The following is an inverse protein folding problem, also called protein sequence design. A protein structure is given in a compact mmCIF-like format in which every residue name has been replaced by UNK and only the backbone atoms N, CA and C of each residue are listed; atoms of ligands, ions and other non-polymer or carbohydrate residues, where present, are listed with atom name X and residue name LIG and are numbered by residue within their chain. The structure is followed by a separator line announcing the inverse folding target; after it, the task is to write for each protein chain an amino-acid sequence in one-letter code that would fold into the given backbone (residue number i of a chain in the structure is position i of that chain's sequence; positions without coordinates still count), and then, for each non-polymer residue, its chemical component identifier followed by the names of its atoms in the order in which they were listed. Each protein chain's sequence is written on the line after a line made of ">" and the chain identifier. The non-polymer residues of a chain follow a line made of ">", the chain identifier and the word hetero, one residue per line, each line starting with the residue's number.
data_IF_014368551302
#
_entry.id   IF_014368551302
#
_cell.length_a   1.000
_cell.length_b   1.000
_cell.length_c   1.000
_cell.angle_alpha   90.00
_cell.angle_beta   90.00
_cell.angle_gamma   90.00
#
_symmetry.space_group_name_H-M   'P 1'
#
loop_
_entity.id
_entity.type
_entity.pdbx_description
1 polymer ?
#
# COMPACT_ATOMS: atom_id res chain seq x y z
N UNK A 1 47.16 5.12 -26.93
CA UNK A 1 47.43 4.23 -25.65
C UNK A 1 46.18 3.06 -25.81
N UNK A 2 46.53 1.75 -25.84
CA UNK A 2 45.93 0.24 -25.57
C UNK A 2 44.64 0.58 -23.89
N UNK A 3 43.45 0.56 -24.55
CA UNK A 3 43.09 0.75 -22.83
C UNK A 3 42.85 -0.63 -22.53
N UNK A 4 42.96 -0.47 -21.40
CA UNK A 4 43.31 -1.70 -20.15
C UNK A 4 42.06 -2.56 -20.40
N UNK A 5 41.98 -4.19 -20.59
CA UNK A 5 41.28 -4.96 -20.69
C UNK A 5 40.60 -5.06 -18.88
N UNK A 6 39.20 -4.51 -19.15
CA UNK A 6 38.47 -4.48 -17.72
C UNK A 6 37.72 -5.80 -17.26
N UNK A 7 37.75 -6.97 -16.36
CA UNK A 7 36.33 -7.65 -16.48
C UNK A 7 35.33 -7.04 -15.54
N UNK A 8 33.99 -7.36 -15.92
CA UNK A 8 32.75 -6.62 -15.19
C UNK A 8 32.17 -8.03 -15.24
N UNK A 9 32.28 -9.25 -13.74
CA UNK A 9 31.50 -10.10 -13.96
C UNK A 9 30.34 -9.78 -13.16
N UNK A 10 29.89 -8.93 -12.01
CA UNK A 10 28.70 -8.22 -11.63
C UNK A 10 28.49 -7.06 -11.12
N UNK A 11 27.06 -6.57 -11.09
CA UNK A 11 26.52 -5.27 -10.03
C UNK A 11 26.11 -5.29 -8.82
N UNK A 12 26.25 -5.28 -7.47
CA UNK A 12 25.14 -5.14 -6.98
C UNK A 12 24.62 -3.33 -6.55
N UNK A 13 23.44 -3.97 -6.89
CA UNK A 13 22.37 -2.28 -6.37
C UNK A 13 22.33 -1.40 -4.77
N UNK A 14 22.12 -0.43 -4.61
CA UNK A 14 22.14 -0.08 -3.50
C UNK A 14 21.41 -0.99 -2.55
N UNK A 15 20.15 -1.75 -2.99
CA UNK A 15 19.44 -2.34 -2.08
C UNK A 15 20.10 -3.59 -1.70
N UNK A 16 21.51 -4.33 -1.94
CA UNK A 16 21.92 -5.46 -1.92
C UNK A 16 21.70 -6.35 -3.04
N UNK A 17 21.04 -6.13 -4.04
CA UNK A 17 20.91 -7.18 -4.58
C UNK A 17 22.16 -6.81 -5.72
N UNK A 18 22.33 -8.39 -6.25
CA UNK A 18 23.91 -8.63 -7.05
C UNK A 18 23.35 -9.40 -8.52
N UNK A 19 23.16 -8.47 -9.71
CA UNK A 19 23.06 -9.06 -11.12
C UNK A 19 24.34 -9.59 -11.36
N UNK A 20 24.53 -10.55 -12.36
CA UNK A 20 25.36 -11.31 -12.71
C UNK A 20 25.44 -11.29 -14.13
N UNK A 21 26.66 -10.66 -14.93
CA UNK A 21 26.74 -10.32 -16.48
C UNK A 21 27.07 -11.36 -17.25
N UNK A 22 26.71 -11.51 -18.48
CA UNK A 22 27.58 -12.21 -19.75
C UNK A 22 28.88 -11.43 -20.23
N UNK A 23 29.76 -12.31 -20.84
CA UNK A 23 30.87 -11.53 -21.17
C UNK A 23 31.88 -11.52 -20.39
N UNK A 24 31.96 -11.99 -19.17
CA UNK A 24 33.39 -11.95 -18.28
C UNK A 24 34.63 -11.69 -18.80
N UNK A 25 34.92 -12.51 -19.32
CA UNK A 25 36.20 -12.67 -19.96
C UNK A 25 36.89 -11.66 -21.10
N UNK A 26 36.62 -11.13 -21.69
CA UNK A 26 36.94 -10.03 -22.42
C UNK A 26 38.63 -10.30 -22.63
N UNK A 27 38.48 -10.94 -24.17
CA UNK A 27 40.11 -10.77 -24.39
C UNK A 27 41.15 -9.62 -25.37
N UNK A 28 40.00 -8.18 -25.05
CA UNK A 28 40.26 -6.97 -25.89
C UNK A 28 40.09 -5.86 -25.39
N UNK A 29 40.14 -4.89 -25.54
CA UNK A 29 39.30 -3.53 -25.67
C UNK A 29 38.91 -2.67 -27.30
N UNK A 30 38.14 -2.50 -27.37
CA UNK A 30 37.95 -1.22 -28.65
C UNK A 30 37.43 -0.04 -28.19
N UNK A 31 38.48 0.52 -28.11
CA UNK A 31 37.98 1.90 -27.40
C UNK A 31 38.06 3.22 -28.79
N UNK A 32 36.61 3.96 -28.87
CA UNK A 32 35.96 4.87 -29.88
C UNK A 32 36.52 6.08 -29.72
N UNK A 33 37.09 6.43 -28.27
CA UNK A 33 37.69 7.68 -28.13
C UNK A 33 38.65 7.70 -26.91
N UNK A 34 38.85 9.38 -26.40
CA UNK A 34 39.66 9.03 -25.10
C UNK A 34 39.38 9.73 -24.31
N UNK A 35 39.05 10.12 -22.44
CA UNK A 35 38.97 10.71 -21.49
C UNK A 35 39.15 12.35 -21.81
N UNK A 36 37.70 12.92 -21.87
CA UNK A 36 37.37 14.35 -22.77
C UNK A 36 36.98 14.54 -24.08
N UNK A 37 37.57 13.45 -24.50
CA UNK A 37 36.97 13.27 -26.28
C UNK A 37 36.24 12.18 -26.62
N UNK A 38 35.48 11.83 -25.80
CA UNK A 38 34.08 10.93 -26.37
C UNK A 38 33.42 10.66 -27.55
N UNK A 39 33.29 9.80 -27.97
CA UNK A 39 32.48 9.58 -29.56
C UNK A 39 31.23 9.06 -29.41
N UNK A 40 30.02 9.11 -29.89
CA UNK A 40 28.85 8.85 -29.83
C UNK A 40 29.27 8.16 -31.31
N UNK A 41 28.51 6.80 -30.89
CA UNK A 41 28.47 5.71 -32.32
C UNK A 41 26.45 5.52 -32.09
N UNK A 42 26.44 6.11 -33.59
CA UNK A 42 24.97 6.16 -34.19
C UNK A 42 24.56 4.77 -35.56
N UNK A 43 23.44 4.81 -35.99
CA UNK A 43 22.91 3.24 -36.58
C UNK A 43 23.13 2.04 -35.90
N UNK A 44 23.52 1.79 -34.43
CA UNK A 44 23.57 0.73 -34.01
C UNK A 44 21.89 -0.18 -34.04
N UNK A 45 21.92 -1.38 -34.39
CA UNK A 45 20.84 -2.15 -34.71
C UNK A 45 20.62 -2.57 -33.05
N UNK A 46 19.34 -2.65 -32.99
CA UNK A 46 18.75 -3.01 -31.60
C UNK A 46 19.55 -4.90 -30.69
N UNK A 47 19.86 -4.33 -29.73
CA UNK A 47 20.12 -6.12 -29.13
C UNK A 47 19.45 -7.10 -29.08
N UNK A 48 19.66 -8.51 -28.75
CA UNK A 48 19.12 -9.45 -28.42
C UNK A 48 18.64 -8.81 -26.74
N UNK A 49 17.54 -8.87 -26.21
CA UNK A 49 17.51 -9.26 -24.66
C UNK A 49 17.53 -10.32 -24.02
N UNK A 50 18.57 -10.81 -23.76
CA UNK A 50 18.14 -12.22 -23.28
C UNK A 50 19.60 -11.94 -22.14
N UNK A 51 19.80 -12.99 -21.18
CA UNK A 51 20.57 -13.45 -19.93
C UNK A 51 21.92 -14.04 -20.18
N UNK A 52 22.14 -14.19 -22.01
CA UNK A 52 23.83 -13.98 -22.20
C UNK A 52 24.02 -13.36 -23.35
N UNK A 53 23.17 -12.60 -23.82
CA UNK A 53 23.08 -11.80 -24.42
C UNK A 53 24.69 -10.32 -24.19
N UNK A 54 25.58 -10.55 -25.07
CA UNK A 54 26.61 -9.61 -25.13
C UNK A 54 26.43 -8.47 -26.36
N UNK A 55 25.12 -8.56 -26.66
CA UNK A 55 25.36 -7.62 -27.93
C UNK A 55 24.98 -6.23 -27.04
N UNK A 56 25.11 -4.84 -28.01
CA UNK A 56 25.15 -3.17 -27.51
C UNK A 56 23.43 -3.11 -27.55
N UNK A 57 22.90 -2.59 -26.59
CA UNK A 57 21.67 -1.88 -26.69
C UNK A 57 21.58 -0.88 -26.89
N UNK A 58 20.78 -0.39 -27.89
CA UNK A 58 20.72 1.19 -28.27
C UNK A 58 19.52 1.76 -27.30
N UNK A 59 19.33 3.35 -27.78
CA UNK A 59 18.61 4.16 -27.09
C UNK A 59 17.27 3.76 -27.02
N UNK A 60 16.74 3.05 -28.46
CA UNK A 60 14.92 2.49 -28.55
C UNK A 60 14.53 2.08 -27.62
N UNK A 61 16.06 0.77 -27.13
CA UNK A 61 15.22 -0.14 -26.44
C UNK A 61 15.55 0.19 -24.76
N UNK A 62 16.51 1.21 -24.73
CA UNK A 62 16.66 1.54 -22.92
C UNK A 62 15.17 2.91 -22.67
N UNK A 63 14.88 3.69 -23.54
CA UNK A 63 13.51 4.53 -23.92
C UNK A 63 12.08 3.47 -23.51
N UNK A 64 11.91 1.96 -24.12
CA UNK A 64 10.79 1.39 -23.95
C UNK A 64 10.97 0.79 -22.48
N UNK A 65 11.75 0.15 -22.05
CA UNK A 65 12.41 0.14 -20.04
C UNK A 65 11.80 0.98 -19.40
N UNK A 66 12.04 2.32 -20.00
CA UNK A 66 11.89 3.79 -18.96
C UNK A 66 10.55 4.07 -18.77
N UNK A 67 9.90 3.75 -20.61
CA UNK A 67 8.00 3.80 -20.66
C UNK A 67 7.67 2.83 -19.51
N UNK A 68 8.14 1.58 -19.13
CA UNK A 68 7.68 0.70 -18.07
C UNK A 68 7.67 1.04 -16.49
N UNK A 69 8.46 1.99 -16.57
CA UNK A 69 9.08 2.22 -14.91
C UNK A 69 8.20 3.31 -14.92
N UNK A 70 7.42 3.60 -15.86
CA UNK A 70 6.75 5.45 -15.67
C UNK A 70 5.27 4.65 -15.39
N UNK A 71 4.79 4.01 -16.10
CA UNK A 71 3.75 2.93 -15.72
C UNK A 71 3.74 2.55 -14.13
N UNK A 72 4.89 1.59 -13.47
CA UNK A 72 5.19 0.85 -12.45
C UNK A 72 4.94 2.31 -11.12
N UNK A 73 5.28 3.43 -11.83
CA UNK A 73 5.68 4.45 -10.73
C UNK A 73 3.98 5.12 -10.45
N UNK A 74 3.44 4.86 -11.43
CA UNK A 74 1.54 5.59 -11.46
C UNK A 74 0.76 4.55 -10.60
N UNK A 75 0.96 3.35 -11.02
CA UNK A 75 0.37 2.35 -10.27
C UNK A 75 0.94 2.35 -9.15
N UNK A 76 2.05 1.70 -8.34
CA UNK A 76 2.81 3.02 -7.07
C UNK A 76 1.77 3.77 -6.31
N UNK A 77 1.61 4.92 -7.31
CA UNK A 77 0.68 6.07 -6.61
C UNK A 77 -0.53 5.24 -6.45
N UNK A 78 -0.78 5.42 -7.32
CA UNK A 78 -2.39 4.64 -7.04
C UNK A 78 -2.67 3.68 -5.81
N UNK A 79 -1.86 2.44 -5.84
CA UNK A 79 -2.42 1.76 -4.60
C UNK A 79 -1.73 2.64 -3.19
N UNK A 80 -1.03 3.71 -3.23
CA UNK A 80 -0.79 4.02 -1.91
C UNK A 80 -2.27 5.09 -1.55
N UNK A 81 -2.39 5.39 -2.67
CA UNK A 81 -4.22 6.52 -2.45
C UNK A 81 -4.91 5.55 -1.89
N UNK A 82 -5.42 4.15 -2.72
CA UNK A 82 -6.09 3.23 -2.21
C UNK A 82 -6.20 2.92 -1.06
N UNK A 83 -4.78 2.49 -0.47
CA UNK A 83 -4.54 2.30 0.85
C UNK A 83 -4.85 3.45 1.97
N UNK A 84 -3.94 4.37 1.72
CA UNK A 84 -4.68 5.64 2.15
C UNK A 84 -6.24 5.56 2.76
N UNK A 85 -7.00 5.86 1.49
CA UNK A 85 -8.78 5.63 1.91
C UNK A 85 -9.26 4.85 2.71
N UNK A 86 -8.28 3.30 2.22
CA UNK A 86 -9.11 2.46 3.37
C UNK A 86 -8.44 2.47 4.75
N UNK A 87 -7.65 3.46 5.26
CA UNK A 87 -7.20 3.69 6.80
C UNK A 87 -8.24 4.72 7.06
N UNK A 88 -8.63 5.82 6.09
CA UNK A 88 -9.60 6.52 6.70
C UNK A 88 -10.97 6.51 6.70
N UNK A 89 -11.48 5.25 5.68
CA UNK A 89 -12.61 4.31 6.01
C UNK A 89 -12.66 3.32 7.19
N UNK A 90 -11.09 3.12 7.32
CA UNK A 90 -11.17 2.31 9.09
C UNK A 90 -11.39 2.94 10.38
N UNK A 91 -10.46 4.26 10.04
CA UNK A 91 -10.71 5.71 11.12
C UNK A 91 -12.14 6.07 11.30
N UNK A 92 -12.79 5.98 10.48
CA UNK A 92 -14.42 6.31 10.22
C UNK A 92 -15.49 5.07 10.79
N UNK A 93 -15.59 4.15 10.58
CA UNK A 93 -15.78 2.97 11.21
C UNK A 93 -15.39 2.71 13.02
N UNK A 94 -13.95 2.97 13.38
CA UNK A 94 -13.79 2.87 14.47
C UNK A 94 -14.16 4.23 15.26
N UNK A 95 -14.65 4.94 14.90
CA UNK A 95 -15.30 6.30 15.80
C UNK A 95 -17.10 5.83 15.97
N UNK A 96 -17.24 4.79 15.25
CA UNK A 96 -18.96 4.28 15.66
C UNK A 96 -18.79 3.88 17.04
N UNK A 97 -19.60 5.10 17.91
CA UNK A 97 -19.52 4.41 19.29
C UNK A 97 -20.77 4.92 19.78
N UNK A 98 -21.73 3.48 20.50
CA UNK A 98 -22.81 3.58 20.81
C UNK A 98 -22.89 4.27 22.61
N UNK A 99 -24.26 4.75 22.46
CA UNK A 99 -24.37 5.41 23.69
C UNK A 99 -24.64 4.36 25.08
N UNK A 100 -24.94 4.48 25.88
CA UNK A 100 -25.47 3.89 26.99
C UNK A 100 -26.77 3.26 26.80
N UNK A 101 -27.09 2.02 26.95
CA UNK A 101 -27.95 0.92 27.25
C UNK A 101 -29.19 1.92 27.68
N UNK A 102 -30.14 1.89 27.13
CA UNK A 102 -31.90 2.88 27.38
C UNK A 102 -32.81 1.53 27.29
N UNK A 103 -33.63 1.34 28.16
CA UNK A 103 -34.90 0.32 27.83
C UNK A 103 -36.27 0.53 26.98
N UNK A 104 -35.97 2.13 26.80
CA UNK A 104 -37.05 2.61 26.20
C UNK A 104 -36.48 2.78 24.69
N UNK A 105 -35.07 3.09 24.20
CA UNK A 105 -34.91 3.38 22.72
C UNK A 105 -33.55 2.37 22.57
N UNK A 106 -33.78 0.98 22.36
CA UNK A 106 -32.65 -0.10 22.31
C UNK A 106 -32.15 0.10 20.97
N UNK A 107 -32.57 0.94 19.89
CA UNK A 107 -32.01 1.28 18.66
C UNK A 107 -31.10 2.39 18.61
N UNK A 108 -30.15 2.26 17.97
CA UNK A 108 -29.29 3.58 18.05
C UNK A 108 -28.49 4.02 16.49
N UNK A 109 -28.17 5.36 16.27
CA UNK A 109 -27.83 5.49 14.81
C UNK A 109 -26.62 5.98 15.23
N UNK A 110 -25.44 5.49 14.47
CA UNK A 110 -24.02 6.71 15.15
C UNK A 110 -23.50 6.83 13.54
N UNK A 111 -22.88 7.77 14.20
CA UNK A 111 -21.79 8.00 12.61
C UNK A 111 -20.48 9.20 13.10
N UNK A 112 -19.25 8.34 12.20
CA UNK A 112 -17.98 8.80 12.17
C UNK A 112 -17.63 9.12 11.18
N UNK A 113 -16.42 10.46 10.81
CA UNK A 113 -15.63 10.58 10.35
C UNK A 113 -14.07 10.09 10.73
N UNK A 114 -13.50 10.22 9.45
CA UNK A 114 -12.00 9.74 9.06
C UNK A 114 -11.09 10.22 8.20
N UNK A 115 -9.94 10.90 8.68
CA UNK A 115 -9.37 11.49 7.85
C UNK A 115 -7.83 10.88 8.57
N UNK A 116 -7.37 10.28 6.90
CA UNK A 116 -5.60 10.02 6.76
C UNK A 116 -5.03 10.49 5.47
N UNK A 117 -4.15 11.13 5.77
CA UNK A 117 -2.98 11.46 4.53
C UNK A 117 -3.43 12.23 3.24
N UNK A 118 -4.51 13.26 3.62
CA UNK A 118 -5.33 13.69 2.56
C UNK A 118 -6.46 13.10 2.24
N UNK A 119 -7.19 11.77 2.97
CA UNK A 119 -7.94 11.05 2.41
C UNK A 119 -8.93 11.27 3.92
N UNK A 120 -10.31 11.18 3.03
CA UNK A 120 -11.78 11.54 4.16
C UNK A 120 -12.61 10.10 3.45
N UNK A 121 -13.29 10.04 5.17
CA UNK A 121 -14.11 9.27 4.86
C UNK A 121 -15.43 9.36 6.15
N UNK A 122 -16.44 9.10 5.55
CA UNK A 122 -17.68 8.87 6.40
C UNK A 122 -18.36 7.69 6.80
N UNK A 123 -18.68 7.01 7.65
CA UNK A 123 -19.40 5.90 8.18
C UNK A 123 -20.73 6.29 8.67
N UNK A 124 -21.53 5.19 8.61
CA UNK A 124 -22.72 5.30 9.16
C UNK A 124 -23.14 4.40 9.74
N UNK A 125 -23.73 3.85 11.16
CA UNK A 125 -23.92 2.66 11.69
C UNK A 125 -24.79 2.66 12.96
N UNK A 126 -25.46 1.51 13.28
CA UNK A 126 -26.11 1.16 13.91
C UNK A 126 -25.98 0.43 15.39
N UNK A 127 -26.77 0.27 16.08
CA UNK A 127 -26.46 0.13 17.38
C UNK A 127 -27.86 -0.65 17.62
N UNK A 128 -27.79 -2.07 18.76
CA UNK A 128 -28.86 -2.65 18.85
C UNK A 128 -29.15 -3.25 19.90
N UNK A 129 -29.63 -3.06 21.10
CA UNK A 129 -29.63 -4.06 22.57
C UNK A 129 -30.55 -4.49 22.50
N UNK A 130 -30.28 -5.94 22.88
CA UNK A 130 -31.07 -6.67 22.57
C UNK A 130 -31.76 -6.98 24.32
N UNK A 131 -30.79 -7.28 25.34
CA UNK A 131 -30.65 -6.74 26.15
C UNK A 131 -30.21 -5.78 27.32
N UNK A 132 -29.58 -5.83 28.26
CA UNK A 132 -28.71 -4.37 28.67
C UNK A 132 -27.45 -5.10 28.51
N UNK A 133 -27.13 -6.27 29.02
CA UNK A 133 -25.80 -6.61 28.83
C UNK A 133 -25.89 -7.04 27.41
N UNK A 134 -25.90 -6.74 25.99
CA UNK A 134 -25.76 -7.24 25.38
C UNK A 134 -26.27 -6.46 23.95
N UNK A 135 -25.29 -6.17 23.64
CA UNK A 135 -24.85 -4.74 22.23
C UNK A 135 -24.45 -5.70 20.88
N UNK A 136 -25.57 -5.59 19.91
CA UNK A 136 -25.06 -5.66 18.34
C UNK A 136 -24.69 -4.51 17.15
N UNK A 137 -23.75 -4.17 16.86
CA UNK A 137 -23.66 -3.07 15.83
C UNK A 137 -23.28 -3.46 14.99
N UNK A 138 -23.56 -2.69 13.84
CA UNK A 138 -23.02 -2.69 12.16
C UNK A 138 -22.91 -1.17 11.40
N UNK A 139 -21.97 -0.95 10.80
CA UNK A 139 -21.31 -0.14 10.17
C UNK A 139 -21.38 -0.04 9.16
N UNK A 140 -21.10 0.76 7.94
CA UNK A 140 -20.41 0.71 6.51
C UNK A 140 -20.18 2.44 6.67
N UNK A 141 -19.29 2.33 5.34
CA UNK A 141 -18.97 4.02 5.01
C UNK A 141 -19.62 4.30 4.05
N UNK A 142 -19.67 5.13 3.63
CA UNK A 142 -21.06 6.20 2.77
C UNK A 142 -20.76 6.30 1.62
N UNK A 143 -18.89 6.51 1.11
CA UNK A 143 -18.65 6.51 -0.05
C UNK A 143 -17.54 6.20 -0.18
N UNK A 144 -17.23 6.12 -1.77
CA UNK A 144 -16.61 4.94 -2.64
C UNK A 144 -16.95 3.54 -2.27
N UNK A 145 -15.82 2.91 -2.18
CA UNK A 145 -15.73 1.55 -2.08
C UNK A 145 -16.24 1.42 -0.18
N UNK A 146 -17.26 0.45 -0.42
CA UNK A 146 -17.68 0.47 0.79
C UNK A 146 -16.92 -0.68 1.91
N UNK A 147 -16.61 -0.02 2.79
CA UNK A 147 -16.23 -1.07 3.92
C UNK A 147 -17.11 -1.14 5.31
N UNK A 148 -17.79 -1.97 5.66
CA UNK A 148 -18.50 -2.89 6.45
C UNK A 148 -17.92 -3.49 7.62
N UNK A 149 -18.53 -3.21 8.46
CA UNK A 149 -18.31 -4.06 9.99
C UNK A 149 -19.49 -4.38 10.73
N UNK A 150 -19.49 -5.44 11.36
CA UNK A 150 -20.20 -5.83 12.80
C UNK A 150 -19.70 -6.36 13.75
N UNK A 151 -20.22 -6.02 14.76
CA UNK A 151 -19.54 -6.57 16.35
C UNK A 151 -20.83 -7.39 16.89
N UNK A 152 -20.34 -7.16 18.30
CA UNK A 152 -21.11 -8.43 19.22
C UNK A 152 -20.31 -7.64 20.57
N UNK A 153 -20.86 -7.15 21.37
CA UNK A 153 -20.42 -6.97 23.24
C UNK A 153 -21.30 -7.48 23.71
N UNK A 154 -20.74 -8.36 24.83
CA UNK A 154 -21.60 -9.12 26.00
C UNK A 154 -20.85 -8.31 27.54
N UNK A 155 -21.58 -8.29 27.99
CA UNK A 155 -21.24 -8.38 29.39
C UNK A 155 -21.53 -9.24 30.70
N UNK A 156 -19.95 -9.23 30.81
CA UNK A 156 -20.62 -10.49 32.28
C UNK A 156 -20.98 -10.18 33.69
N UNK A 157 -21.56 -10.88 34.46
CA UNK A 157 -22.02 -10.74 35.51
C UNK A 157 -23.41 -9.88 35.75
N UNK A 158 -23.69 -10.17 37.27
CA UNK A 158 -25.18 -9.59 37.73
C UNK A 158 -25.04 -8.87 37.91
N UNK A 159 -26.37 -7.71 37.91
CA UNK A 159 -26.86 -6.52 37.65
C UNK A 159 -27.00 -6.43 39.17
N UNK A 160 -25.90 -5.81 40.05
CA UNK A 160 -26.71 -5.37 41.60
C UNK A 160 -27.15 -4.28 41.89
N UNK A 161 -28.03 -3.43 40.56
CA UNK A 161 -28.28 -2.11 41.21
C UNK A 161 -29.48 -2.12 41.93
N UNK A 162 -30.54 -3.39 41.13
CA UNK A 162 -31.63 -3.05 41.67
C UNK A 162 -32.65 -3.76 42.87
N UNK A 163 -31.60 -3.95 43.86
CA UNK A 163 -31.47 -4.23 45.24
C UNK A 163 -31.82 -3.54 46.46
N UNK A 164 -31.60 -2.32 46.50
CA UNK A 164 -31.72 -1.22 47.43
C UNK A 164 -32.69 -0.07 47.04
N UNK A 165 -34.15 -0.45 47.22
CA UNK A 165 -35.11 -0.05 47.64
C UNK A 165 -35.93 -1.10 48.32
N UNK A 166 -35.69 -1.40 49.08
CA UNK A 166 -36.80 -1.37 49.73
C UNK A 166 -37.09 -0.77 51.13
N UNK A 167 -37.85 -0.03 51.43
CA UNK A 167 -38.70 0.47 52.21
C UNK A 167 -38.34 0.03 54.20
N UNK A 168 -37.74 0.12 54.99
CA UNK A 168 -38.12 -0.35 56.07
C UNK A 168 -39.16 -0.32 56.94
N UNK A 169 -40.21 -0.72 57.19
CA UNK A 169 -41.04 -0.23 58.29
C UNK A 169 -40.18 -0.12 59.83
#
# INVERSE_FOLDING_TARGET
>A
ESSEVVSTPSYTYNNGVTESFAGTAPVSTVSVGAAGQERTITHVAAGRITADSTDVVNGSQLYGTNQQIDVLHRDVRHVEKESNRGDARAAALAALHPLQFDPDHKVQIMGGYGHYKGENALALGVGYYPKENLLLTAGTTVSGDLMTNVGVSYKFGENKTLQKISPAR
#
